data_IF_829837033449
#
_entry.id   IF_829837033449
#
_cell.length_a   1.000
_cell.length_b   1.000
_cell.length_c   1.000
_cell.angle_alpha   90.00
_cell.angle_beta   90.00
_cell.angle_gamma   90.00
#
_symmetry.space_group_name_H-M   'P 1'
#
loop_
_entity.id
_entity.type
_entity.pdbx_description
1 polymer ?
#
# COMPACT_ATOMS: atom_id res chain seq x y z
N UNK A 1 25.11 -46.92 60.55
CA UNK A 1 25.27 -46.87 59.76
C UNK A 1 25.05 -46.41 58.15
N UNK A 2 23.67 -47.23 58.22
CA UNK A 2 22.33 -47.40 57.12
C UNK A 2 21.74 -45.27 56.88
N UNK A 3 21.64 -44.70 58.20
CA UNK A 3 20.92 -43.59 58.57
C UNK A 3 21.83 -42.46 57.86
N UNK A 4 23.16 -42.56 57.80
CA UNK A 4 23.93 -41.26 57.45
C UNK A 4 23.90 -41.40 55.94
N UNK A 5 24.38 -42.15 55.58
CA UNK A 5 24.48 -42.40 54.03
C UNK A 5 23.19 -41.80 53.63
N UNK A 6 21.70 -42.02 53.97
CA UNK A 6 20.31 -41.56 53.69
C UNK A 6 20.43 -40.21 53.49
N UNK A 7 20.51 -39.48 54.53
CA UNK A 7 20.64 -37.94 54.75
C UNK A 7 22.12 -37.30 54.22
N UNK A 8 23.13 -37.83 53.63
CA UNK A 8 23.96 -37.65 52.55
C UNK A 8 23.56 -37.32 51.31
N UNK A 9 22.32 -38.31 50.74
CA UNK A 9 21.92 -38.55 49.10
C UNK A 9 20.70 -37.83 49.36
N UNK A 10 19.93 -37.30 50.39
CA UNK A 10 18.52 -36.16 50.17
C UNK A 10 19.17 -35.20 49.41
N UNK A 11 20.17 -34.27 49.56
CA UNK A 11 20.58 -32.95 49.17
C UNK A 11 20.62 -33.02 47.31
N UNK A 12 21.51 -34.74 47.22
CA UNK A 12 21.69 -34.52 45.73
C UNK A 12 20.10 -35.19 44.92
N UNK A 13 19.34 -36.06 45.71
CA UNK A 13 17.99 -35.98 45.23
C UNK A 13 17.32 -34.95 44.61
N UNK A 14 17.14 -33.94 45.99
CA UNK A 14 16.60 -33.29 45.55
C UNK A 14 16.83 -31.88 44.52
N UNK A 15 18.42 -31.84 44.45
CA UNK A 15 19.00 -31.13 43.27
C UNK A 15 18.48 -31.67 42.19
N UNK A 16 18.48 -32.80 41.81
CA UNK A 16 18.15 -34.03 40.61
C UNK A 16 16.46 -33.20 40.31
N UNK A 17 15.63 -33.91 41.33
CA UNK A 17 14.70 -33.13 41.32
C UNK A 17 13.82 -31.56 40.71
N UNK A 18 14.81 -31.20 41.31
CA UNK A 18 14.41 -29.31 41.17
C UNK A 18 15.23 -29.21 39.45
N UNK A 19 16.27 -29.72 39.12
CA UNK A 19 16.77 -29.98 37.50
C UNK A 19 15.38 -30.07 36.93
N UNK A 20 15.21 -31.11 36.69
CA UNK A 20 14.01 -32.19 36.24
C UNK A 20 12.55 -31.25 36.34
N UNK A 21 12.59 -30.62 37.15
CA UNK A 21 11.24 -29.67 37.34
C UNK A 21 11.65 -28.08 36.08
N UNK A 22 12.67 -27.59 36.39
CA UNK A 22 13.13 -26.53 35.40
C UNK A 22 13.10 -27.03 33.72
N UNK A 23 13.86 -28.02 33.73
CA UNK A 23 13.65 -28.32 32.27
C UNK A 23 12.66 -28.89 31.54
N UNK A 24 11.38 -29.58 32.69
CA UNK A 24 10.28 -29.91 32.07
C UNK A 24 9.47 -28.28 31.89
N UNK A 25 9.39 -27.35 33.03
CA UNK A 25 9.14 -25.91 32.30
C UNK A 25 10.05 -25.24 31.47
N UNK A 26 11.39 -25.32 30.89
CA UNK A 26 11.77 -25.03 29.79
C UNK A 26 11.11 -25.95 28.49
N UNK A 27 10.72 -27.03 28.64
CA UNK A 27 9.80 -27.87 27.29
C UNK A 27 8.74 -27.12 27.66
N UNK A 28 8.03 -26.81 28.31
CA UNK A 28 6.76 -26.13 28.41
C UNK A 28 6.76 -24.76 27.54
N UNK A 29 7.78 -23.99 28.03
CA UNK A 29 8.11 -22.68 27.69
C UNK A 29 8.10 -23.19 25.26
N UNK A 30 9.53 -24.43 25.51
CA UNK A 30 9.36 -23.78 23.65
C UNK A 30 8.30 -24.88 23.19
N UNK A 31 7.46 -25.44 23.50
CA UNK A 31 5.82 -25.94 23.18
C UNK A 31 5.32 -24.90 22.89
N UNK A 32 5.26 -24.17 23.88
CA UNK A 32 3.90 -22.66 23.96
C UNK A 32 5.11 -22.00 22.70
N UNK A 33 6.09 -21.71 23.23
CA UNK A 33 6.79 -20.61 21.76
C UNK A 33 6.52 -21.43 20.19
N UNK A 34 6.61 -22.36 20.15
CA UNK A 34 6.25 -23.26 18.85
C UNK A 34 4.74 -23.21 18.24
N UNK A 35 3.87 -23.87 19.61
CA UNK A 35 3.02 -23.29 19.35
C UNK A 35 1.94 -22.29 18.77
N UNK A 36 2.58 -21.39 19.44
CA UNK A 36 2.39 -20.01 19.02
C UNK A 36 2.86 -19.40 17.64
N UNK A 37 3.92 -19.69 17.52
CA UNK A 37 4.71 -19.88 16.03
C UNK A 37 3.70 -20.03 14.82
N UNK A 38 3.36 -21.54 15.52
CA UNK A 38 2.37 -21.95 14.25
C UNK A 38 0.95 -21.38 14.06
N UNK A 39 0.35 -20.70 14.88
CA UNK A 39 -0.64 -20.10 14.95
C UNK A 39 -0.53 -18.26 14.02
N UNK A 40 0.67 -17.85 13.44
CA UNK A 40 0.86 -16.57 13.10
C UNK A 40 0.67 -17.18 11.60
N UNK A 41 -0.88 -16.89 11.06
CA UNK A 41 -1.07 -16.65 9.45
C UNK A 41 -1.09 -15.59 9.53
N UNK A 42 -0.40 -15.02 8.30
CA UNK A 42 -0.24 -13.73 7.71
C UNK A 42 -1.46 -13.05 6.91
N UNK A 43 -1.97 -11.59 7.14
CA UNK A 43 -3.10 -11.83 7.25
C UNK A 43 -3.72 -11.68 5.28
N UNK A 44 -4.77 -11.25 4.95
CA UNK A 44 -5.11 -11.44 3.46
C UNK A 44 -5.38 -9.85 3.04
N UNK A 45 -4.63 -9.70 1.78
CA UNK A 45 -4.17 -8.08 1.33
C UNK A 45 -4.77 -7.89 0.10
N UNK A 46 -6.31 -7.23 0.27
CA UNK A 46 -6.77 -7.12 -1.44
C UNK A 46 -5.81 -6.17 -2.29
N UNK A 47 -5.47 -6.40 -3.30
CA UNK A 47 -4.73 -5.12 -3.94
C UNK A 47 -5.48 -4.85 -5.43
N UNK A 48 -5.26 -3.77 -5.62
CA UNK A 48 -6.17 -2.59 -6.36
C UNK A 48 -4.67 -2.14 -7.21
N UNK A 49 -4.01 -3.02 -8.22
CA UNK A 49 -3.27 -2.02 -9.18
C UNK A 49 -3.00 -0.85 -9.36
N UNK A 50 -2.11 -0.11 -10.17
CA UNK A 50 -1.91 0.45 -11.23
C UNK A 50 -1.07 0.07 -12.49
N UNK A 51 -1.22 -0.33 -13.45
CA UNK A 51 -0.20 -0.65 -14.71
C UNK A 51 1.14 0.28 -14.87
N UNK A 52 1.96 -0.50 -15.59
CA UNK A 52 3.03 0.39 -15.96
C UNK A 52 3.83 0.55 -15.23
N UNK A 53 4.24 1.63 -15.17
CA UNK A 53 5.87 2.04 -14.28
C UNK A 53 5.22 1.96 -12.54
N UNK A 54 4.18 1.83 -12.58
CA UNK A 54 3.57 2.34 -10.94
C UNK A 54 3.70 0.34 -10.43
N UNK A 55 3.29 -0.40 -11.38
CA UNK A 55 3.40 -1.70 -11.18
C UNK A 55 4.75 -2.47 -10.48
N UNK A 56 6.05 -1.94 -11.61
CA UNK A 56 7.03 -2.37 -10.54
C UNK A 56 7.22 -2.11 -8.79
N UNK A 57 7.09 -0.89 -8.55
CA UNK A 57 6.66 -0.81 -7.39
C UNK A 57 5.92 -1.49 -6.49
N UNK A 58 4.52 -1.70 -6.96
CA UNK A 58 4.05 -2.70 -6.41
C UNK A 58 4.01 -4.41 -6.30
N UNK A 59 4.67 -4.85 -7.18
CA UNK A 59 5.12 -6.48 -7.23
C UNK A 59 6.27 -6.26 -6.05
N UNK A 60 7.17 -5.38 -5.90
CA UNK A 60 7.96 -5.47 -5.20
C UNK A 60 7.34 -5.74 -3.18
N UNK A 61 6.09 -4.90 -3.63
CA UNK A 61 5.63 -4.80 -2.02
C UNK A 61 4.75 -6.84 -1.98
N UNK A 62 4.03 -6.79 -2.93
CA UNK A 62 3.73 -7.89 -3.46
C UNK A 62 4.55 -8.99 -2.95
N UNK A 63 5.69 -9.49 -3.42
CA UNK A 63 6.53 -10.54 -3.12
C UNK A 63 6.88 -10.68 -1.92
N UNK A 64 6.92 -9.40 -1.18
CA UNK A 64 7.68 -9.23 0.32
C UNK A 64 6.44 -10.08 1.00
N UNK A 65 5.30 -9.29 0.35
CA UNK A 65 4.16 -9.59 1.66
C UNK A 65 3.82 -11.16 1.78
N UNK A 66 4.11 -11.70 0.38
CA UNK A 66 3.82 -13.24 0.09
C UNK A 66 5.23 -13.85 0.68
N UNK A 67 6.06 -13.56 0.77
CA UNK A 67 7.23 -14.34 1.58
C UNK A 67 7.39 -14.04 2.69
N UNK A 68 6.31 -13.28 3.23
CA UNK A 68 6.52 -13.26 5.00
C UNK A 68 4.82 -13.69 4.93
N UNK A 69 4.23 -14.76 4.41
CA UNK A 69 3.11 -15.72 4.47
C UNK A 69 1.31 -15.42 4.48
N UNK A 70 1.40 -13.63 4.21
CA UNK A 70 0.33 -13.26 3.82
C UNK A 70 -0.46 -13.45 2.34
N UNK A 71 -1.70 -13.68 2.45
CA UNK A 71 -2.69 -14.23 1.34
C UNK A 71 -3.06 -12.77 0.32
N UNK A 72 -1.96 -12.95 -0.65
CA UNK A 72 -2.28 -11.58 -1.49
C UNK A 72 -3.14 -11.98 -2.73
N UNK A 73 -4.36 -10.95 -2.76
CA UNK A 73 -5.20 -11.42 -3.86
C UNK A 73 -5.08 -9.81 -4.75
N UNK A 74 -5.11 -10.24 -6.15
CA UNK A 74 -4.95 -8.94 -6.98
C UNK A 74 -6.52 -8.71 -7.77
N UNK A 75 -7.06 -7.04 -7.95
CA UNK A 75 -7.95 -6.77 -8.66
C UNK A 75 -7.30 -7.20 -10.34
N UNK A 76 -7.56 -7.88 -11.05
CA UNK A 76 -6.97 -7.82 -12.26
C UNK A 76 -7.61 -7.41 -13.39
N UNK A 77 -7.42 -6.11 -13.77
CA UNK A 77 -8.00 -6.00 -15.46
C UNK A 77 -7.70 -6.97 -16.57
N UNK A 78 -8.61 -6.96 -17.59
CA UNK A 78 -8.32 -8.17 -18.85
C UNK A 78 -7.49 -7.40 -19.49
N UNK A 79 -7.15 -6.30 -19.99
CA UNK A 79 -6.41 -5.37 -20.67
C UNK A 79 -5.06 -4.88 -19.77
N UNK A 80 -4.46 -5.41 -18.94
CA UNK A 80 -3.40 -5.08 -18.36
C UNK A 80 -2.29 -5.54 -19.49
N UNK A 81 -1.10 -4.33 -19.70
CA UNK A 81 -0.17 -5.18 -20.39
C UNK A 81 1.08 -5.55 -19.34
N UNK A 82 1.09 -5.28 -18.62
CA UNK A 82 2.58 -5.34 -17.73
C UNK A 82 2.33 -6.85 -17.06
N UNK A 83 0.76 -6.42 -16.26
CA UNK A 83 0.36 -7.40 -14.18
C UNK A 83 -0.38 -9.32 -16.07
N UNK A 84 0.67 -9.89 -15.29
CA UNK A 84 0.18 -10.91 -15.70
C UNK A 84 -0.96 -11.85 -14.28
N UNK A 85 -2.29 -12.55 -15.15
CA UNK A 85 -2.74 -12.87 -14.21
C UNK A 85 -2.69 -14.15 -12.98
N UNK A 86 -1.41 -15.03 -13.85
CA UNK A 86 -0.91 -16.40 -13.59
C UNK A 86 -0.10 -15.72 -12.76
N UNK A 87 0.65 -16.02 -11.04
CA UNK A 87 1.19 -15.49 -10.60
C UNK A 87 1.83 -16.43 -9.30
N UNK A 88 2.99 -16.86 -9.12
CA UNK A 88 3.38 -17.59 -7.64
C UNK A 88 2.72 -16.97 -6.67
N UNK A 89 3.22 -15.10 -6.46
CA UNK A 89 2.89 -14.07 -5.45
C UNK A 89 1.32 -13.90 -5.27
N UNK A 90 0.49 -14.34 -5.86
CA UNK A 90 -1.15 -13.17 -5.42
C UNK A 90 -2.14 -14.42 -6.34
N UNK A 91 -2.93 -14.69 -6.05
CA UNK A 91 -4.28 -14.89 -6.41
C UNK A 91 -4.88 -13.79 -7.54
N UNK A 92 -5.32 -13.78 -8.84
CA UNK A 92 -6.16 -12.94 -9.61
C UNK A 92 -7.58 -13.01 -9.73
N UNK A 93 -8.15 -11.68 -9.11
CA UNK A 93 -9.55 -11.81 -9.72
C UNK A 93 -9.60 -11.25 -11.10
N UNK A 94 -10.07 -11.44 -11.94
CA UNK A 94 -10.38 -10.65 -13.26
C UNK A 94 -11.45 -10.32 -13.58
N UNK A 95 -10.99 -8.63 -13.70
CA UNK A 95 -12.11 -7.97 -14.13
C UNK A 95 -11.99 -7.61 -15.97
N UNK A 96 -12.88 -7.69 -16.66
CA UNK A 96 -13.84 -7.97 -18.02
C UNK A 96 -13.26 -6.08 -18.47
N UNK A 97 -12.52 -5.54 -18.98
CA UNK A 97 -12.70 -4.22 -19.66
C UNK A 97 -12.83 -4.58 -21.16
N UNK A 98 -13.42 -3.55 -21.68
CA UNK A 98 -13.50 -3.45 -23.18
C UNK A 98 -13.67 -2.21 -23.73
N UNK A 99 -13.10 -1.21 -22.66
CA UNK A 99 -12.65 0.10 -23.63
C UNK A 99 -11.36 0.09 -23.79
N UNK A 100 -10.71 0.48 -25.04
CA UNK A 100 -9.98 0.23 -25.91
C UNK A 100 -8.98 1.48 -24.93
N UNK A 101 -7.58 1.50 -25.19
CA UNK A 101 -6.57 2.56 -25.18
C UNK A 101 -6.52 3.79 -26.16
N UNK A 102 -6.76 5.38 -25.65
CA UNK A 102 -6.51 6.23 -26.42
C UNK A 102 -5.47 6.77 -25.64
N UNK A 103 -4.44 7.20 -26.74
CA UNK A 103 -3.44 7.31 -26.31
C UNK A 103 -3.33 8.80 -26.43
N UNK A 104 -3.53 9.76 -27.25
CA UNK A 104 -4.50 11.15 -27.04
C UNK A 104 -4.64 11.63 -25.40
N UNK A 105 -5.44 10.47 -24.70
CA UNK A 105 -6.11 11.19 -23.36
C UNK A 105 -6.08 10.36 -22.49
N UNK A 106 -4.26 9.86 -22.35
CA UNK A 106 -3.76 9.12 -21.17
C UNK A 106 -4.26 9.09 -19.77
N UNK A 107 -4.20 10.68 -19.36
CA UNK A 107 -4.24 10.74 -18.07
C UNK A 107 -5.67 10.25 -17.69
N UNK A 108 -6.69 10.90 -18.71
CA UNK A 108 -8.50 10.76 -18.41
C UNK A 108 -8.58 9.24 -18.34
N UNK A 109 -8.05 8.93 -19.51
CA UNK A 109 -7.86 7.43 -20.03
C UNK A 109 -7.92 6.30 -18.27
N UNK A 110 -6.76 6.36 -17.92
CA UNK A 110 -6.49 6.02 -16.62
C UNK A 110 -7.48 5.83 -15.45
N UNK A 111 -8.14 6.94 -15.32
CA UNK A 111 -9.24 7.34 -14.59
C UNK A 111 -10.35 6.82 -14.32
N UNK A 112 -11.37 6.83 -15.76
CA UNK A 112 -12.17 6.78 -16.36
C UNK A 112 -12.10 5.08 -16.02
N UNK A 113 -10.98 4.45 -16.94
CA UNK A 113 -10.69 2.84 -16.29
C UNK A 113 -10.67 2.27 -15.18
N UNK A 114 -10.47 3.18 -13.95
CA UNK A 114 -10.24 2.46 -12.68
C UNK A 114 -11.69 2.85 -12.46
N UNK A 115 -12.32 3.76 -13.21
CA UNK A 115 -13.97 4.41 -12.24
C UNK A 115 -14.73 2.70 -12.90
N UNK A 116 -14.34 2.55 -14.54
CA UNK A 116 -14.46 1.47 -14.79
C UNK A 116 -15.20 0.37 -13.98
N UNK A 117 -13.91 -0.49 -13.65
CA UNK A 117 -13.24 -1.34 -13.33
C UNK A 117 -14.15 -1.63 -12.11
N UNK A 118 -14.21 -0.34 -10.95
CA UNK A 118 -15.15 -0.37 -9.75
C UNK A 118 -16.72 -0.69 -10.05
N UNK A 119 -17.19 0.15 -10.90
CA UNK A 119 -18.44 0.25 -11.46
C UNK A 119 -19.12 -1.05 -11.42
N UNK A 120 -18.12 -1.73 -12.78
CA UNK A 120 -18.24 -3.39 -13.32
C UNK A 120 -18.13 -4.10 -11.64
N UNK A 121 -17.35 -4.20 -10.28
CA UNK A 121 -17.06 -4.67 -9.12
C UNK A 121 -18.43 -4.33 -8.25
N UNK A 122 -18.94 -3.00 -8.47
CA UNK A 122 -19.94 -3.22 -7.70
C UNK A 122 -21.33 -3.19 -8.07
N UNK A 123 -21.52 -3.54 -9.85
CA UNK A 123 -22.78 -4.14 -10.61
C UNK A 123 -22.80 -5.64 -10.17
N UNK A 124 -21.44 -6.34 -10.13
CA UNK A 124 -21.29 -7.67 -10.11
C UNK A 124 -21.99 -8.34 -8.46
N UNK A 125 -23.12 -7.94 -8.07
CA UNK A 125 -23.33 -8.62 -6.80
C UNK A 125 -22.54 -9.79 -6.44
N UNK A 126 -22.38 -10.79 -6.95
CA UNK A 126 -21.68 -12.31 -6.64
C UNK A 126 -20.44 -12.46 -7.00
N UNK A 127 -19.53 -11.42 -7.39
CA UNK A 127 -18.12 -10.95 -6.97
C UNK A 127 -18.20 -10.18 -5.96
N UNK A 128 -19.12 -9.16 -5.55
CA UNK A 128 -18.62 -8.33 -4.27
C UNK A 128 -19.00 -9.13 -3.28
N UNK A 129 -20.50 -10.18 -3.43
CA UNK A 129 -20.61 -11.20 -1.94
C UNK A 129 -18.75 -11.36 -1.53
N UNK A 130 -18.84 -12.58 -2.72
CA UNK A 130 -17.29 -12.92 -2.53
C UNK A 130 -16.27 -11.78 -1.71
N UNK A 131 -15.87 -10.69 -1.95
CA UNK A 131 -15.16 -9.96 -1.54
C UNK A 131 -15.06 -9.55 -0.17
N UNK A 132 -16.62 -9.48 0.10
CA UNK A 132 -16.94 -9.76 1.52
C UNK A 132 -16.44 -10.59 2.35
N UNK A 133 -16.79 -11.79 1.36
CA UNK A 133 -16.99 -13.23 2.49
C UNK A 133 -15.26 -14.03 2.38
N UNK A 134 -14.30 -12.95 1.65
CA UNK A 134 -12.92 -13.43 1.70
C UNK A 134 -12.36 -12.83 2.96
N UNK A 135 -12.56 -12.36 3.82
CA UNK A 135 -12.42 -11.55 4.91
C UNK A 135 -11.27 -11.01 4.78
N UNK A 136 -10.91 -10.05 3.87
CA UNK A 136 -9.74 -9.08 3.48
C UNK A 136 -9.30 -8.29 4.88
N UNK A 137 -8.21 -8.31 5.13
CA UNK A 137 -8.06 -7.39 6.48
C UNK A 137 -7.55 -6.10 6.20
N UNK A 138 -7.25 -5.72 4.89
CA UNK A 138 -6.94 -4.31 3.86
C UNK A 138 -6.80 -4.43 2.65
N UNK A 139 -6.86 -3.07 1.86
CA UNK A 139 -6.75 -2.73 0.54
C UNK A 139 -5.64 -2.05 0.33
N UNK A 140 -4.37 -2.65 -0.59
CA UNK A 140 -3.49 -1.98 -0.79
C UNK A 140 -3.12 -1.43 -2.29
N UNK A 141 -3.37 -0.17 -2.29
CA UNK A 141 -3.47 0.28 -3.37
C UNK A 141 -2.56 1.85 -3.76
N UNK A 142 -2.58 1.92 -5.09
CA UNK A 142 -1.22 2.92 -6.05
C UNK A 142 -2.41 4.67 -5.74
N UNK A 143 -2.70 5.37 -5.03
CA UNK A 143 -3.32 6.42 -4.89
C UNK A 143 -3.26 7.35 -6.45
N UNK A 144 -2.67 6.88 -7.17
CA UNK A 144 -2.22 7.95 -8.74
C UNK A 144 -3.35 7.88 -9.54
N UNK A 145 -4.51 6.61 -9.19
CA UNK A 145 -5.64 6.27 -9.50
C UNK A 145 -7.02 5.99 -8.21
N UNK A 146 -8.30 6.26 -8.53
CA UNK A 146 -9.11 6.43 -7.13
C UNK A 146 -9.42 4.80 -6.86
N UNK A 147 -9.57 4.09 -8.17
CA UNK A 147 -10.17 2.97 -7.88
C UNK A 147 -10.01 1.92 -6.78
N UNK A 148 -8.92 1.75 -5.84
CA UNK A 148 -8.91 1.36 -4.89
C UNK A 148 -9.27 1.71 -3.75
N UNK A 149 -9.20 2.93 -3.31
CA UNK A 149 -10.03 3.96 -2.99
C UNK A 149 -11.79 3.73 -2.60
N UNK A 150 -12.46 3.99 -3.60
CA UNK A 150 -13.92 3.78 -3.88
C UNK A 150 -13.84 2.22 -3.23
N UNK A 151 -13.19 0.98 -3.70
CA UNK A 151 -13.41 -0.36 -3.47
C UNK A 151 -13.66 -0.57 -1.83
N UNK A 152 -12.06 0.14 -1.29
CA UNK A 152 -11.93 -0.20 -0.10
C UNK A 152 -12.59 0.43 0.82
N UNK A 153 -13.79 1.44 0.92
CA UNK A 153 -15.03 2.22 1.44
C UNK A 153 -15.83 1.26 1.17
N UNK A 154 -16.58 0.98 -0.32
CA UNK A 154 -17.04 0.37 -0.33
C UNK A 154 -17.39 -1.42 0.58
N UNK A 155 -16.02 -1.63 0.57
CA UNK A 155 -15.78 -3.09 1.33
C UNK A 155 -15.38 -2.96 2.89
N UNK A 156 -15.71 -1.50 3.47
CA UNK A 156 -15.40 -1.23 4.83
C UNK A 156 -13.93 -1.35 5.52
N UNK A 157 -13.20 -1.83 4.41
CA UNK A 157 -11.65 -1.92 4.57
C UNK A 157 -10.70 -1.01 5.02
N UNK A 158 -9.58 -0.81 5.99
CA UNK A 158 -8.17 -0.79 5.94
C UNK A 158 -8.02 -0.03 4.73
N UNK A 159 -7.07 1.52 4.45
CA UNK A 159 -6.49 1.73 3.23
C UNK A 159 -4.82 1.93 3.49
N UNK A 160 -4.40 0.86 2.70
CA UNK A 160 -3.15 1.30 2.47
C UNK A 160 -2.54 1.84 1.45
N UNK A 161 -1.49 2.40 1.26
CA UNK A 161 -1.38 3.54 -0.09
C UNK A 161 -0.08 3.23 -0.41
N UNK A 162 0.42 2.72 -1.54
CA UNK A 162 1.92 2.93 -1.97
C UNK A 162 2.12 3.76 -3.14
N UNK A 163 2.50 5.18 -2.29
CA UNK A 163 2.05 6.35 -3.12
C UNK A 163 3.64 7.03 -2.61
N UNK A 164 3.66 7.42 -4.05
CA UNK A 164 4.04 9.18 -4.75
C UNK A 164 3.47 9.98 -5.27
N UNK A 165 3.09 9.53 -6.37
CA UNK A 165 1.82 10.05 -6.96
C UNK A 165 0.93 10.10 -6.44
N UNK A 166 -0.12 10.85 -6.22
CA UNK A 166 -1.95 11.05 -6.35
C UNK A 166 -2.55 11.31 -7.26
N UNK A 167 -3.34 11.29 -7.53
CA UNK A 167 -4.77 11.75 -8.13
C UNK A 167 -4.74 13.36 -8.51
N UNK A 168 -3.94 13.59 -7.26
CA UNK A 168 -3.98 15.59 -6.75
C UNK A 168 -2.85 16.10 -6.89
N UNK A 169 -1.93 15.48 -7.25
CA UNK A 169 -0.46 15.02 -7.53
C UNK A 169 0.50 14.82 -6.86
N UNK A 170 1.55 15.62 -5.83
CA UNK A 170 2.58 15.22 -5.35
C UNK A 170 2.00 14.54 -3.78
N UNK A 171 1.91 13.44 -3.38
CA UNK A 171 1.72 13.21 -2.71
C UNK A 171 1.63 13.61 -0.69
N UNK A 172 3.00 14.09 -0.58
CA UNK A 172 3.25 14.79 0.65
C UNK A 172 1.93 16.28 0.44
N UNK A 173 1.96 16.46 -0.64
CA UNK A 173 1.08 17.91 -0.43
C UNK A 173 -0.28 17.55 -0.17
N UNK A 174 -1.00 16.32 -0.15
CA UNK A 174 -2.16 15.80 0.55
C UNK A 174 -2.21 16.14 1.31
N UNK A 175 -1.35 15.24 2.11
CA UNK A 175 -1.08 15.52 3.86
C UNK A 175 -1.22 16.50 4.95
N UNK A 176 0.58 17.01 4.11
CA UNK A 176 0.95 19.23 4.86
C UNK A 176 1.38 19.81 3.96
N UNK A 177 1.14 21.02 3.95
CA UNK A 177 1.09 22.46 3.42
C UNK A 177 2.50 22.05 2.88
N UNK A 178 2.79 22.23 1.73
CA UNK A 178 4.26 22.39 1.24
C UNK A 178 4.76 23.74 1.03
N UNK A 179 5.09 25.01 1.56
CA UNK A 179 5.44 26.38 1.59
C UNK A 179 6.38 26.59 0.09
N UNK A 180 5.51 26.95 -1.18
CA UNK A 180 5.96 27.02 -2.38
C UNK A 180 6.99 28.56 -2.93
N UNK A 181 7.02 29.19 -0.88
CA UNK A 181 8.59 30.25 -1.20
C UNK A 181 9.68 29.56 -1.19
N UNK A 182 9.46 28.40 -1.04
CA UNK A 182 11.45 27.70 -1.11
C UNK A 182 11.45 26.29 -1.18
N UNK A 183 9.95 25.72 -1.27
CA UNK A 183 9.68 24.02 -2.13
C UNK A 183 8.97 24.35 -3.21
N UNK A 184 10.22 23.96 -4.56
CA UNK A 184 9.69 23.98 -5.91
C UNK A 184 8.60 23.48 -6.36
N UNK A 185 7.43 23.43 -7.11
CA UNK A 185 6.46 22.95 -7.53
C UNK A 185 7.44 21.74 -8.24
N UNK A 186 7.00 20.87 -8.16
CA UNK A 186 7.49 19.89 -9.53
C UNK A 186 6.94 19.85 -10.80
N UNK A 187 8.39 19.89 -11.73
CA UNK A 187 8.66 19.93 -12.97
C UNK A 187 8.80 21.25 -12.81
N UNK A 188 9.08 22.57 -12.04
CA UNK A 188 9.32 23.64 -12.37
C UNK A 188 10.58 23.80 -12.85
N UNK A 189 11.21 23.04 -12.76
CA UNK A 189 12.97 22.93 -12.59
C UNK A 189 13.97 23.96 -11.63
N UNK A 190 13.45 24.52 -10.98
CA UNK A 190 13.62 25.88 -9.69
C UNK A 190 13.92 24.65 -8.26
N UNK A 191 14.84 25.36 -7.69
CA UNK A 191 15.80 24.89 -6.67
C UNK A 191 15.15 25.53 -4.98
N UNK A 192 15.26 24.94 -4.28
CA UNK A 192 15.35 25.71 -3.00
C UNK A 192 15.38 26.95 -2.85
N UNK A 193 16.84 27.48 -3.62
CA UNK A 193 16.98 28.69 -3.59
C UNK A 193 16.42 29.49 -4.56
N UNK A 194 15.66 30.03 -4.31
CA UNK A 194 14.91 31.41 -5.34
C UNK A 194 14.26 32.68 -5.29
N UNK A 195 14.93 33.28 -5.79
CA UNK A 195 14.67 34.69 -5.74
C UNK A 195 13.06 34.99 -5.94
N UNK A 196 12.98 36.41 -5.46
CA UNK A 196 11.43 36.95 -5.54
C UNK A 196 10.56 36.63 -6.40
N UNK A 197 11.43 36.73 -7.91
CA UNK A 197 10.58 36.57 -8.90
C UNK A 197 10.24 35.48 -9.39
N UNK A 198 11.20 34.49 -9.06
CA UNK A 198 11.54 33.03 -8.84
C UNK A 198 10.22 32.13 -8.29
N UNK A 199 10.09 32.67 -6.78
CA UNK A 199 8.80 32.33 -6.21
C UNK A 199 7.49 32.69 -6.76
N UNK A 200 7.35 34.09 -7.13
CA UNK A 200 6.05 33.90 -8.05
C UNK A 200 6.22 33.63 -9.10
N UNK A 201 7.07 33.34 -10.07
CA UNK A 201 6.73 32.37 -10.97
C UNK A 201 6.19 30.37 -10.47
N UNK A 202 6.90 30.43 -9.30
CA UNK A 202 6.47 28.84 -8.61
C UNK A 202 5.00 28.74 -8.59
N UNK A 203 4.58 29.84 -7.70
CA UNK A 203 3.14 29.78 -7.76
C UNK A 203 2.20 29.85 -8.44
N UNK A 204 2.60 30.56 -9.95
CA UNK A 204 1.68 30.39 -10.93
C UNK A 204 2.15 29.35 -11.56
N UNK A 205 3.45 28.43 -11.47
CA UNK A 205 3.01 27.27 -12.13
C UNK A 205 2.42 26.31 -11.12
N UNK A 206 2.25 26.62 -10.04
CA UNK A 206 1.30 26.16 -8.38
C UNK A 206 0.24 25.90 -9.15
N UNK A 207 -0.28 27.07 -9.40
CA UNK A 207 -2.05 27.49 -9.70
C UNK A 207 -2.12 26.83 -10.98
N UNK A 208 -1.37 26.64 -12.03
CA UNK A 208 -1.76 25.80 -13.25
C UNK A 208 -1.61 24.50 -13.30
N UNK A 209 -1.06 24.20 -12.29
CA UNK A 209 -0.89 22.46 -12.02
C UNK A 209 -2.18 21.94 -11.49
N UNK A 210 -2.57 23.18 -10.54
CA UNK A 210 -3.83 22.35 -9.46
C UNK A 210 -4.86 22.73 -10.19
N UNK A 211 -5.22 23.85 -10.74
CA UNK A 211 -6.13 23.81 -11.69
C UNK A 211 -6.14 23.03 -13.05
N UNK A 212 -5.26 22.28 -13.51
CA UNK A 212 -5.20 21.70 -14.21
C UNK A 212 -5.62 20.14 -14.32
N UNK A 213 -5.00 19.68 -12.79
CA UNK A 213 -5.65 18.39 -12.07
C UNK A 213 -6.82 18.43 -12.15
N UNK A 214 -7.84 19.47 -11.32
CA UNK A 214 -8.97 19.78 -11.02
C UNK A 214 -9.91 19.78 -12.14
N UNK A 215 -9.38 20.20 -13.49
CA UNK A 215 -10.63 19.89 -14.31
C UNK A 215 -10.21 18.59 -15.29
N UNK A 216 -9.38 17.67 -14.92
CA UNK A 216 -9.07 16.28 -15.27
C UNK A 216 -9.96 15.18 -14.03
N UNK A 217 -9.87 15.35 -12.97
CA UNK A 217 -10.21 14.75 -12.51
C UNK A 217 -11.31 14.43 -11.68
N UNK A 218 -12.09 16.21 -11.48
CA UNK A 218 -12.78 16.77 -10.67
C UNK A 218 -14.13 16.01 -11.49
N UNK A 219 -14.39 15.82 -13.25
CA UNK A 219 -15.82 15.94 -13.66
C UNK A 219 -15.94 13.93 -13.81
N UNK A 220 -14.53 13.05 -13.37
CA UNK A 220 -14.57 12.09 -13.50
C UNK A 220 -14.93 11.61 -12.17
N UNK A 221 -14.44 11.93 -11.16
CA UNK A 221 -14.62 11.17 -9.92
C UNK A 221 -15.66 11.85 -9.24
N UNK A 222 -16.51 13.03 -9.30
CA UNK A 222 -17.57 14.01 -8.52
C UNK A 222 -18.91 13.09 -8.72
N UNK A 223 -19.41 12.50 -10.32
CA UNK A 223 -20.44 12.29 -10.65
C UNK A 223 -20.42 10.31 -9.88
N UNK A 224 -19.41 9.89 -10.04
CA UNK A 224 -19.32 8.59 -9.35
C UNK A 224 -19.44 8.48 -7.71
N UNK A 225 -19.03 8.75 -7.09
CA UNK A 225 -18.80 8.87 -5.68
C UNK A 225 -20.54 9.57 -5.15
N UNK A 226 -20.76 10.38 -5.61
CA UNK A 226 -22.46 11.29 -5.63
C UNK A 226 -23.26 9.93 -6.09
N UNK A 227 -23.21 9.17 -6.97
CA UNK A 227 -23.85 8.20 -7.47
C UNK A 227 -23.84 6.71 -6.24
N UNK A 228 -22.66 6.32 -5.59
CA UNK A 228 -22.57 5.42 -4.98
C UNK A 228 -22.14 5.76 -3.30
N UNK A 229 -21.63 6.89 -2.79
CA UNK A 229 -21.40 7.54 -1.83
C UNK A 229 -22.31 8.40 -0.99
N UNK A 230 -23.25 9.19 -2.20
CA UNK A 230 -23.99 10.49 -1.56
C UNK A 230 -23.47 11.88 -2.08
N UNK A 231 -24.65 12.26 -2.59
CA UNK A 231 -24.18 13.92 -2.85
C UNK A 231 -23.41 14.57 -2.04
N UNK A 232 -23.42 14.63 -0.91
CA UNK A 232 -22.42 15.37 0.18
C UNK A 232 -20.95 14.83 0.23
N UNK A 233 -20.63 13.77 0.09
CA UNK A 233 -19.13 13.45 -0.08
C UNK A 233 -18.57 13.48 -1.13
N UNK A 234 -17.42 14.36 -0.44
CA UNK A 234 -16.37 14.77 -1.62
C UNK A 234 -15.43 13.61 -1.58
N UNK A 235 -14.50 13.15 -2.79
CA UNK A 235 -13.54 12.16 -3.27
C UNK A 235 -12.48 12.27 -2.07
N UNK A 236 -12.12 13.77 -2.15
CA UNK A 236 -11.11 14.04 -1.27
C UNK A 236 -11.37 13.50 -0.10
N UNK A 237 -12.51 13.26 1.24
CA UNK A 237 -12.96 12.65 2.19
C UNK A 237 -12.48 11.46 2.13
N UNK A 238 -13.11 10.62 1.47
CA UNK A 238 -12.32 9.15 1.16
C UNK A 238 -11.10 8.65 1.28
N UNK A 239 -10.20 9.66 0.56
CA UNK A 239 -8.70 9.54 -0.05
C UNK A 239 -7.77 9.69 0.92
N UNK A 240 -8.33 10.68 1.78
CA UNK A 240 -7.66 11.32 2.80
C UNK A 240 -7.78 10.67 4.71
N UNK A 241 -8.99 9.92 4.26
CA UNK A 241 -9.35 8.92 4.92
C UNK A 241 -8.42 7.37 5.12
N UNK A 242 -7.11 7.38 4.73
CA UNK A 242 -6.33 6.12 4.21
C UNK A 242 -5.65 5.72 5.85
N UNK A 243 -5.40 4.56 6.22
CA UNK A 243 -4.62 4.44 7.31
C UNK A 243 -3.45 4.36 7.51
N UNK A 244 -3.12 4.14 6.55
CA UNK A 244 -1.38 4.01 6.40
C UNK A 244 -0.75 4.50 4.98
N UNK A 245 0.07 5.18 4.99
CA UNK A 245 0.90 6.50 3.68
C UNK A 245 1.95 5.61 3.78
N UNK A 246 2.25 4.35 2.62
CA UNK A 246 3.67 3.79 2.42
C UNK A 246 4.58 5.35 1.39
N UNK A 247 4.81 5.79 2.04
CA UNK A 247 5.80 6.84 1.13
C UNK A 247 6.93 6.40 0.53
N UNK A 248 7.00 5.95 -0.76
CA UNK A 248 8.16 6.22 -1.96
C UNK A 248 8.78 7.57 -1.71
N UNK A 249 9.34 7.82 -0.91
CA UNK A 249 10.26 8.94 -1.06
C UNK A 249 11.52 8.69 0.37
N UNK A 250 12.71 9.46 -0.39
CA UNK A 250 13.65 9.50 0.91
C UNK A 250 13.89 10.67 1.30
N UNK A 251 13.42 10.77 2.93
CA UNK A 251 14.38 12.64 2.84
C UNK A 251 15.40 13.04 2.31
N UNK A 252 16.46 12.35 1.98
CA UNK A 252 17.52 12.70 1.64
C UNK A 252 17.77 13.04 0.55
N UNK A 253 16.64 13.19 -0.60
CA UNK A 253 16.29 13.47 -1.65
C UNK A 253 15.46 14.65 -1.96
N UNK A 254 14.43 14.75 -1.25
CA UNK A 254 12.86 15.57 -1.02
C UNK A 254 14.20 16.86 -0.26
N UNK A 255 13.03 17.79 -0.93
CA UNK A 255 13.24 19.40 -0.46
C UNK A 255 12.97 19.31 1.52
N UNK A 256 13.27 20.37 2.10
CA UNK A 256 13.28 20.03 3.48
C UNK A 256 11.79 20.63 3.94
N UNK A 257 10.79 20.01 3.87
CA UNK A 257 9.40 19.95 4.63
C UNK A 257 9.28 19.33 5.64
N UNK A 258 7.77 19.74 6.42
CA UNK A 258 7.31 19.12 7.41
C UNK A 258 6.72 17.54 7.21
N UNK A 259 7.78 16.79 8.38
CA UNK A 259 7.76 15.54 7.54
C UNK A 259 6.49 14.66 8.54
N UNK A 260 5.78 15.27 9.66
CA UNK A 260 5.15 14.30 11.03
C UNK A 260 3.42 14.86 10.86
N UNK A 261 2.61 13.89 10.26
CA UNK A 261 1.40 13.66 10.29
C UNK A 261 1.22 12.27 10.73
N UNK A 262 -0.32 11.92 11.14
CA UNK A 262 -0.20 10.42 11.74
C UNK A 262 -0.79 8.97 10.69
N UNK A 263 0.15 8.12 10.41
CA UNK A 263 -0.28 7.29 9.52
C UNK A 263 0.77 7.13 8.11
N UNK A 264 1.82 8.33 8.30
CA UNK A 264 2.65 8.14 7.23
C UNK A 264 4.30 6.83 7.57
N UNK A 265 3.84 5.57 6.75
CA UNK A 265 5.58 5.29 6.75
C UNK A 265 6.39 5.44 5.38
N UNK A 266 7.73 5.87 5.60
CA UNK A 266 8.77 5.98 4.57
C UNK A 266 9.07 4.27 4.86
N UNK A 267 9.25 4.45 3.00
CA UNK A 267 9.78 2.76 2.54
C UNK A 267 10.77 4.00 1.94
N UNK A 268 12.47 3.74 2.72
CA UNK A 268 13.65 3.86 2.60
C UNK A 268 14.34 2.77 1.78
N UNK A 269 13.94 1.62 1.47
CA UNK A 269 14.48 0.45 0.77
C UNK A 269 14.05 -0.34 0.28
N UNK A 270 12.82 0.21 -0.47
CA UNK A 270 12.24 -0.32 -1.38
C UNK A 270 13.07 -0.10 -2.59
N UNK A 271 13.84 1.28 -2.98
CA UNK A 271 14.00 1.61 -4.27
C UNK A 271 15.42 0.45 -4.59
N UNK A 272 16.56 -0.43 -3.45
CA UNK A 272 17.33 -1.47 -3.67
C UNK A 272 16.92 -2.12 -3.84
N UNK A 273 15.36 -2.64 -3.49
CA UNK A 273 14.67 -4.33 -4.34
C UNK A 273 14.34 -3.92 -5.12
N UNK A 274 13.70 -3.14 -5.71
CA UNK A 274 13.03 -2.60 -7.36
C UNK A 274 14.49 -2.60 -8.01
N UNK A 275 15.40 -2.38 -7.76
CA UNK A 275 16.23 -2.32 -8.62
C UNK A 275 17.29 -3.67 -8.46
N UNK A 276 17.13 -4.35 -8.17
CA UNK A 276 17.17 -5.60 -7.90
C UNK A 276 16.25 -6.56 -8.58
N UNK A 277 14.98 -6.26 -8.69
CA UNK A 277 13.55 -6.73 -9.21
C UNK A 277 14.15 -6.62 -10.68
N UNK A 278 14.19 -5.36 -11.62
CA UNK A 278 14.49 -4.78 -12.84
C UNK A 278 15.58 -5.65 -13.52
N UNK A 279 16.91 -5.21 -12.38
CA UNK A 279 18.02 -6.10 -12.75
C UNK A 279 18.03 -7.87 -13.14
N UNK A 280 16.99 -8.14 -12.00
CA UNK A 280 16.98 -10.04 -12.40
C UNK A 280 15.72 -10.09 -13.17
N UNK A 281 14.86 -9.35 -13.78
CA UNK A 281 13.54 -9.54 -14.68
C UNK A 281 13.36 -8.48 -15.97
N UNK A 282 14.50 -7.96 -15.92
CA UNK A 282 14.52 -6.80 -17.13
C UNK A 282 15.76 -6.48 -17.92
N UNK A 283 17.04 -6.67 -16.97
CA UNK A 283 18.19 -6.01 -17.47
C UNK A 283 19.41 -7.98 -18.02
N UNK A 284 18.77 -8.69 -18.04
CA UNK A 284 19.42 -9.98 -18.57
C UNK A 284 19.12 -10.19 -19.95
N UNK A 285 19.46 -9.24 -21.08
CA UNK A 285 19.68 -9.47 -22.27
C UNK A 285 21.03 -8.58 -23.17
#
# INVERSE_FOLDING_TARGET
MWSKRVQEELPEISNILTFLDILSEMYRLILLTLAVSFMVNGGKVLVFPLDGSHWVNMIVIIEELYARGHDVTMVWPSNSWYIKPDSPYYKSIRINITAGFDPKSFGSYMHMHALQMVEQIFEDEALLQSLRDAKYDLVLTDPAIGGGVLLGHRLGLPLVYNVRWTIQGEGHQAITPSPLSYIPTTGSMLTDRMTFMQRVRNIIIYILTRTHIWFMIEPNYKPFVHRHFGKDVHYMELFQSADIWLMRNDFTFEFPRPTMVKGITQLHLVHCLISRYLCQNYLIE
#
